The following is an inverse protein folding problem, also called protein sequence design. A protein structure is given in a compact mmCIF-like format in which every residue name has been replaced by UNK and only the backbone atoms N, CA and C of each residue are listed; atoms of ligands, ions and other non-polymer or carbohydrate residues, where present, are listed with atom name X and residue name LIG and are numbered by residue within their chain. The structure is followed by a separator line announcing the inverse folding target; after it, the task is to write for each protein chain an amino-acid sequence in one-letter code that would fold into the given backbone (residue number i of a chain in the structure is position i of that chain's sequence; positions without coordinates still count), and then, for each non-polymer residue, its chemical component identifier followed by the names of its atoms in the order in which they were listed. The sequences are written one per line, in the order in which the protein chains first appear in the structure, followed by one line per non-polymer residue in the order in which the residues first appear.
data_IF_821766417721
#
_entry.id   IF_821766417721
#
_cell.length_a   1.000
_cell.length_b   1.000
_cell.length_c   1.000
_cell.angle_alpha   90.00
_cell.angle_beta   90.00
_cell.angle_gamma   90.00
#
_symmetry.space_group_name_H-M   'P 1'
#
loop_
_entity.id
_entity.type
_entity.pdbx_description
1 polymer ?
#
# COMPACT_ATOMS: atom_id res chain seq x y z
N UNK A 1 6.88 -10.16 -22.86
CA UNK A 1 7.36 -8.41 -23.26
C UNK A 1 6.98 -7.55 -22.52
N UNK A 2 8.28 -6.74 -21.96
CA UNK A 2 8.35 -5.80 -20.47
C UNK A 2 7.17 -4.70 -21.71
N UNK A 3 6.41 -4.21 -20.77
CA UNK A 3 5.18 -3.16 -21.53
C UNK A 3 6.60 -2.09 -21.75
N UNK A 4 5.89 -1.72 -22.96
CA UNK A 4 6.88 -0.64 -23.17
C UNK A 4 6.56 1.02 -22.48
N UNK A 5 7.48 1.70 -22.34
CA UNK A 5 7.56 3.22 -21.27
C UNK A 5 6.57 3.90 -22.48
N UNK A 6 5.65 3.90 -22.64
CA UNK A 6 4.61 4.61 -22.55
C UNK A 6 4.10 5.68 -21.84
N UNK A 7 4.99 6.90 -21.93
CA UNK A 7 4.39 8.15 -20.64
C UNK A 7 3.39 8.04 -21.20
N UNK A 8 2.51 7.77 -19.64
CA UNK A 8 1.20 8.10 -19.65
C UNK A 8 0.67 9.83 -19.89
N UNK A 9 -0.02 10.26 -20.63
CA UNK A 9 -0.29 12.01 -20.64
C UNK A 9 -0.48 12.54 -19.36
N UNK A 10 0.18 13.04 -18.58
CA UNK A 10 -0.45 13.55 -17.24
C UNK A 10 -2.37 14.00 -17.51
N UNK A 11 -2.62 14.52 -18.28
CA UNK A 11 -4.02 14.10 -18.46
C UNK A 11 -4.72 13.36 -18.08
N UNK A 12 -4.41 12.71 -18.89
CA UNK A 12 -4.86 11.10 -18.62
C UNK A 12 -4.83 10.41 -17.23
N UNK A 13 -3.67 11.05 -16.54
CA UNK A 13 -3.86 10.06 -15.24
C UNK A 13 -4.52 10.99 -14.51
N UNK A 14 -4.72 12.36 -14.73
CA UNK A 14 -5.62 13.31 -13.67
C UNK A 14 -7.07 12.91 -14.05
N UNK A 15 -7.35 12.32 -15.04
CA UNK A 15 -8.84 11.67 -15.84
C UNK A 15 -8.79 10.46 -15.05
N UNK A 16 -8.07 9.66 -14.86
CA UNK A 16 -7.85 8.38 -13.92
C UNK A 16 -8.41 8.51 -12.87
N UNK A 17 -7.39 9.31 -11.95
CA UNK A 17 -7.49 9.67 -10.76
C UNK A 17 -8.72 9.96 -10.32
N UNK A 18 -9.52 11.70 -11.13
CA UNK A 18 -10.93 11.72 -11.12
C UNK A 18 -11.68 10.96 -11.01
N UNK A 19 -11.62 9.85 -11.56
CA UNK A 19 -12.54 9.18 -12.25
C UNK A 19 -13.21 8.19 -11.45
N UNK A 20 -13.11 7.82 -10.08
CA UNK A 20 -13.81 7.57 -8.75
C UNK A 20 -14.74 8.69 -8.10
N UNK A 21 -13.80 9.75 -8.24
CA UNK A 21 -14.77 11.30 -7.81
C UNK A 21 -16.09 11.17 -8.74
N UNK A 22 -16.23 11.34 -10.08
CA UNK A 22 -17.00 11.55 -10.82
C UNK A 22 -17.96 10.53 -11.10
N UNK A 23 -17.43 9.48 -10.65
CA UNK A 23 -18.57 8.09 -10.45
C UNK A 23 -19.62 8.04 -9.39
N UNK A 24 -19.14 8.48 -8.26
CA UNK A 24 -19.44 8.74 -6.95
C UNK A 24 -20.19 9.76 -7.05
N UNK A 25 -19.98 10.90 -7.96
CA UNK A 25 -20.85 12.20 -8.38
C UNK A 25 -22.14 11.91 -9.52
N UNK A 26 -21.46 10.79 -10.21
CA UNK A 26 -23.16 10.65 -11.51
C UNK A 26 -24.40 9.63 -10.40
N UNK A 27 -23.27 8.67 -9.47
CA UNK A 27 -24.33 7.64 -8.88
C UNK A 27 -25.26 8.54 -8.11
N UNK A 28 -24.76 9.01 -7.26
CA UNK A 28 -25.11 10.26 -6.11
C UNK A 28 -26.64 10.86 -6.71
N UNK A 29 -26.13 11.34 -7.80
CA UNK A 29 -26.88 12.31 -8.26
C UNK A 29 -28.25 11.28 -8.92
N UNK A 30 -28.04 10.24 -9.59
CA UNK A 30 -29.07 9.09 -9.49
C UNK A 30 -29.60 8.50 -9.01
N UNK A 31 -29.20 8.29 -7.82
CA UNK A 31 -29.83 7.99 -6.86
C UNK A 31 -31.13 8.60 -5.88
N UNK A 32 -30.26 10.15 -5.81
CA UNK A 32 -31.03 11.26 -5.89
C UNK A 32 -32.42 11.42 -6.29
N UNK A 33 -32.27 11.47 -7.63
CA UNK A 33 -33.43 11.59 -8.59
C UNK A 33 -34.51 10.64 -8.73
N UNK A 34 -33.89 9.47 -8.47
CA UNK A 34 -34.44 8.33 -8.47
C UNK A 34 -35.38 8.08 -7.37
N UNK A 35 -34.87 8.65 -5.70
CA UNK A 35 -35.14 9.18 -5.08
C UNK A 35 -36.88 9.74 -4.96
N UNK A 36 -36.26 11.54 -5.85
CA UNK A 36 -37.53 12.29 -5.91
C UNK A 36 -38.16 11.43 -6.65
N UNK A 37 -38.47 10.21 -7.71
CA UNK A 37 -39.28 9.72 -9.00
C UNK A 37 -40.24 9.14 -8.14
N UNK A 38 -40.07 8.51 -7.07
CA UNK A 38 -40.80 7.76 -6.68
C UNK A 38 -41.74 8.42 -5.77
N UNK A 39 -43.05 8.77 -5.86
CA UNK A 39 -44.35 9.87 -5.12
C UNK A 39 -44.26 8.82 -3.68
N UNK A 40 -44.51 7.75 -3.13
CA UNK A 40 -44.87 7.24 -2.20
C UNK A 40 -43.82 7.17 -1.30
N UNK A 41 -44.14 6.98 -0.12
CA UNK A 41 -43.16 7.16 0.92
C UNK A 41 -43.21 5.47 0.94
N UNK A 42 -42.04 4.83 0.19
CA UNK A 42 -41.61 3.55 0.56
C UNK A 42 -40.15 3.23 0.93
N UNK A 43 -39.57 1.99 1.17
CA UNK A 43 -38.52 1.35 1.77
C UNK A 43 -37.57 1.86 0.40
N UNK A 44 -38.11 1.71 -0.77
CA UNK A 44 -36.82 1.68 -1.95
C UNK A 44 -36.94 3.47 -1.92
N UNK A 45 -37.65 4.52 -1.54
CA UNK A 45 -37.63 5.75 -1.61
C UNK A 45 -36.30 6.58 -0.75
N UNK A 46 -36.10 5.71 0.12
CA UNK A 46 -35.56 5.92 1.40
C UNK A 46 -34.01 4.96 1.53
N UNK A 47 -33.96 4.09 0.65
CA UNK A 47 -32.75 3.29 0.36
C UNK A 47 -31.78 4.60 -0.79
N UNK A 48 -33.17 5.19 -1.74
CA UNK A 48 -32.34 5.57 -2.85
C UNK A 48 -31.65 6.95 -2.22
N UNK A 49 -32.46 7.68 -1.46
CA UNK A 49 -31.95 9.32 -0.95
C UNK A 49 -30.35 8.42 0.11
N UNK A 50 -30.61 7.59 0.99
CA UNK A 50 -29.48 7.34 1.56
C UNK A 50 -28.18 6.81 1.01
N UNK A 51 -28.66 6.09 -0.18
CA UNK A 51 -27.14 5.59 -1.42
C UNK A 51 -26.78 6.88 -2.00
N UNK A 52 -27.50 7.97 -2.34
CA UNK A 52 -27.86 9.34 -3.14
C UNK A 52 -26.60 9.82 -2.30
N UNK A 53 -26.75 10.20 -0.63
CA UNK A 53 -26.22 10.77 0.30
C UNK A 53 -24.59 10.58 0.42
N UNK A 54 -24.66 9.13 0.69
CA UNK A 54 -23.50 8.36 0.94
C UNK A 54 -22.84 8.87 0.01
N UNK A 55 -22.75 8.18 -1.69
CA UNK A 55 -22.41 8.38 -2.52
C UNK A 55 -21.86 10.16 -2.63
N UNK A 56 -22.52 11.10 -2.42
CA UNK A 56 -22.37 12.34 -2.76
C UNK A 56 -21.19 12.76 -1.41
N UNK A 57 -21.64 12.52 -0.48
CA UNK A 57 -20.51 12.59 1.15
C UNK A 57 -19.21 11.67 0.49
N UNK A 58 -18.60 10.68 0.01
CA UNK A 58 -17.81 10.07 -0.30
C UNK A 58 -16.82 11.27 -1.28
N UNK A 59 -18.08 11.94 -2.69
CA UNK A 59 -17.46 12.90 -3.61
C UNK A 59 -16.59 13.90 -2.45
N UNK A 60 -16.89 14.27 -1.11
CA UNK A 60 -16.74 15.28 -0.63
C UNK A 60 -15.28 14.83 0.14
N UNK A 61 -15.59 13.70 0.28
CA UNK A 61 -14.15 13.47 1.26
C UNK A 61 -13.30 13.18 0.14
N UNK A 62 -12.90 12.50 -1.16
CA UNK A 62 -12.19 12.30 -2.17
C UNK A 62 -11.49 13.83 -3.02
N UNK A 63 -12.35 14.95 -2.61
CA UNK A 63 -12.27 16.16 -3.30
C UNK A 63 -11.54 17.23 -2.29
N UNK A 64 -11.90 17.01 -1.27
CA UNK A 64 -10.95 17.32 -0.15
C UNK A 64 -9.50 16.88 0.10
N UNK A 65 -8.16 17.78 0.09
CA UNK A 65 -7.54 17.24 -0.29
C UNK A 65 -6.83 16.96 1.00
N UNK A 66 -6.73 15.88 1.23
CA UNK A 66 -6.12 15.37 2.82
C UNK A 66 -5.14 14.09 2.87
N UNK A 67 -4.76 13.66 3.77
CA UNK A 67 -3.73 12.42 3.87
C UNK A 67 -4.92 11.11 4.75
N UNK A 68 -4.83 10.48 4.17
CA UNK A 68 -5.75 9.30 4.69
C UNK A 68 -4.66 7.95 4.74
N UNK A 69 -4.49 7.54 6.17
CA UNK A 69 -3.40 6.74 6.78
C UNK A 69 -2.39 6.72 6.09
N UNK A 70 -1.59 7.92 5.96
CA UNK A 70 -0.57 8.45 5.49
C UNK A 70 -0.34 8.43 3.88
N UNK A 71 -1.98 7.77 3.04
CA UNK A 71 -1.76 7.85 1.61
C UNK A 71 -2.53 9.11 0.98
N UNK A 72 -2.18 9.45 0.04
CA UNK A 72 -2.67 11.30 -0.65
C UNK A 72 -4.13 10.55 -1.39
N UNK A 73 -5.58 10.76 -0.80
CA UNK A 73 -6.80 11.43 -1.15
C UNK A 73 -6.25 11.27 -2.88
N UNK A 74 -7.63 11.11 -3.73
CA UNK A 74 -7.54 11.89 -5.09
C UNK A 74 -7.28 13.39 -5.10
N UNK A 75 -7.75 14.27 -4.57
CA UNK A 75 -7.60 15.37 -4.32
C UNK A 75 -6.76 16.21 -3.69
N UNK A 76 -6.15 15.71 -3.14
CA UNK A 76 -4.39 15.92 -2.46
C UNK A 76 -3.79 15.38 -3.98
N UNK A 77 -3.72 14.39 -4.55
CA UNK A 77 -3.34 14.08 -5.52
C UNK A 77 -3.04 15.18 -6.51
N UNK A 78 -4.47 15.50 -7.22
CA UNK A 78 -4.58 16.25 -8.45
C UNK A 78 -4.25 17.59 -7.53
N UNK A 79 -3.94 18.22 -6.53
CA UNK A 79 -3.48 19.46 -6.71
C UNK A 79 -2.15 19.72 -6.59
N UNK A 80 -1.13 17.87 -5.97
CA UNK A 80 -0.02 18.02 -5.91
C UNK A 80 0.64 17.92 -7.19
N UNK A 81 -0.23 17.53 -8.47
CA UNK A 81 0.12 17.46 -9.92
C UNK A 81 -0.06 18.78 -10.16
N UNK A 82 -1.38 19.68 -9.63
CA UNK A 82 -1.07 20.60 -10.88
C UNK A 82 0.18 21.96 -9.82
N UNK A 83 0.37 21.36 -8.97
CA UNK A 83 0.96 22.44 -8.14
C UNK A 83 2.61 22.36 -8.49
N UNK A 84 3.13 21.15 -8.41
CA UNK A 84 4.23 20.53 -8.91
C UNK A 84 4.45 19.70 -10.47
N UNK A 85 5.39 20.17 -11.12
CA UNK A 85 5.61 19.61 -12.21
C UNK A 85 6.51 18.09 -11.81
N UNK A 86 7.71 18.57 -10.79
CA UNK A 86 8.03 17.23 -10.38
C UNK A 86 7.62 16.09 -9.87
N UNK A 87 6.62 16.49 -9.04
CA UNK A 87 5.40 15.56 -8.42
C UNK A 87 4.67 14.97 -9.79
N UNK A 88 3.96 15.35 -10.42
CA UNK A 88 3.70 15.40 -11.81
C UNK A 88 4.27 14.18 -12.25
N UNK A 89 5.90 14.06 -12.93
CA UNK A 89 6.71 13.11 -13.20
C UNK A 89 6.65 12.27 -12.34
N UNK A 90 7.14 12.63 -10.87
CA UNK A 90 6.80 10.98 -10.47
C UNK A 90 6.02 10.72 -10.41
N UNK A 91 4.56 10.49 -10.54
CA UNK A 91 3.14 10.42 -10.31
C UNK A 91 3.54 9.03 -11.53
N UNK A 92 3.39 10.31 -12.64
CA UNK A 92 3.88 9.49 -13.99
C UNK A 92 4.40 7.92 -14.25
N UNK A 93 5.79 7.98 -13.51
CA UNK A 93 6.50 6.71 -13.01
C UNK A 93 5.88 5.74 -12.25
N UNK A 94 5.39 6.33 -11.17
CA UNK A 94 4.27 5.64 -9.55
C UNK A 94 3.50 5.02 -11.07
N UNK A 95 1.99 5.51 -11.74
CA UNK A 95 1.55 4.65 -12.54
C UNK A 95 2.02 3.65 -13.15
N UNK A 96 3.06 4.23 -13.82
CA UNK A 96 3.79 3.05 -15.17
C UNK A 96 4.10 1.84 -14.37
N UNK A 97 4.75 2.29 -13.01
CA UNK A 97 4.81 1.26 -12.57
C UNK A 97 4.03 -0.13 -11.82
N UNK A 98 2.66 0.89 -11.18
CA UNK A 98 1.68 -0.12 -11.24
C UNK A 98 1.37 -1.11 -11.79
N UNK A 99 1.27 -0.60 -13.22
CA UNK A 99 0.71 -0.89 -14.39
C UNK A 99 1.58 -2.34 -14.81
N UNK A 100 2.86 -1.99 -14.28
CA UNK A 100 3.85 -3.45 -14.87
C UNK A 100 3.43 -4.26 -13.43
N UNK A 101 3.44 -4.08 -11.95
CA UNK A 101 3.03 -4.81 -11.27
C UNK A 101 1.52 -5.36 -11.56
N UNK A 102 0.81 -4.52 -11.90
CA UNK A 102 -0.28 -5.52 -12.19
C UNK A 102 -0.87 -6.47 -12.82
N UNK A 103 0.40 -6.50 -14.73
CA UNK A 103 1.26 -7.70 -15.13
C UNK A 103 1.59 -8.52 -14.55
N UNK A 104 2.20 -8.50 -13.20
CA UNK A 104 2.85 -9.23 -12.86
C UNK A 104 4.07 -9.46 -13.08
N UNK A 105 4.76 -8.22 -13.37
CA UNK A 105 6.48 -7.82 -13.14
C UNK A 105 7.07 -8.26 -12.00
N UNK A 106 7.77 -8.35 -11.61
CA UNK A 106 8.58 -8.70 -10.51
C UNK A 106 9.42 -7.09 -10.21
N UNK A 107 9.98 -7.30 -8.82
CA UNK A 107 10.28 -5.52 -8.52
C UNK A 107 11.39 -5.29 -8.93
N UNK A 108 12.02 -6.61 -9.12
CA UNK A 108 13.51 -7.02 -9.43
C UNK A 108 13.96 -6.54 -11.01
N UNK A 109 12.84 -6.49 -11.52
CA UNK A 109 12.60 -6.61 -13.42
C UNK A 109 12.04 -5.20 -13.68
N UNK A 110 12.21 -4.61 -12.60
CA UNK A 110 11.29 -2.66 -12.71
C UNK A 110 12.71 -1.63 -13.12
N UNK A 111 12.19 -0.97 -14.18
CA UNK A 111 12.80 0.15 -13.94
C UNK A 111 12.62 1.34 -13.30
N UNK A 112 13.17 1.31 -11.74
CA UNK A 112 12.72 1.43 -10.54
C UNK A 112 13.65 3.06 -11.18
N UNK A 113 13.10 4.33 -10.78
CA UNK A 113 13.81 5.44 -10.83
C UNK A 113 14.55 6.02 -9.86
N UNK A 114 15.71 5.09 -9.16
CA UNK A 114 16.38 5.67 -8.46
C UNK A 114 17.15 7.13 -8.29
N UNK A 115 16.97 7.67 -8.66
CA UNK A 115 17.24 9.24 -8.61
C UNK A 115 16.88 9.64 -7.02
N UNK A 116 15.92 9.58 -6.60
CA UNK A 116 15.10 9.97 -5.32
C UNK A 116 16.57 9.60 -4.33
N UNK A 117 17.12 11.08 -3.85
CA UNK A 117 18.66 10.91 -2.84
C UNK A 117 17.95 10.83 -1.61
N UNK A 118 16.78 11.41 -1.32
CA UNK A 118 16.02 11.49 -0.30
C UNK A 118 14.61 11.26 -0.82
N UNK A 119 13.65 11.25 0.70
CA UNK A 119 12.44 11.30 0.64
C UNK A 119 12.02 12.48 1.12
N UNK A 120 10.75 13.21 0.27
CA UNK A 120 10.38 13.95 0.62
C UNK A 120 8.74 14.27 0.45
N UNK A 121 8.39 13.35 -0.05
CA UNK A 121 6.85 12.99 -0.11
C UNK A 121 7.12 11.34 -0.49
N UNK A 122 5.38 10.76 -0.15
CA UNK A 122 4.84 9.80 -0.27
C UNK A 122 5.49 9.21 -1.47
N UNK A 123 5.41 9.58 -2.58
CA UNK A 123 6.30 9.01 -4.01
C UNK A 123 7.26 8.53 -3.51
N UNK A 124 8.42 9.32 -2.99
CA UNK A 124 9.45 8.87 -3.16
C UNK A 124 9.66 7.43 -1.67
N UNK A 125 9.17 7.52 -0.72
CA UNK A 125 9.18 6.60 0.02
C UNK A 125 8.44 5.10 -0.05
N UNK A 126 7.61 5.28 -1.56
CA UNK A 126 7.50 3.99 -1.80
C UNK A 126 8.10 3.81 -2.83
N UNK A 127 8.95 4.31 -3.58
CA UNK A 127 9.66 4.28 -4.49
C UNK A 127 11.53 3.93 -4.03
N UNK A 128 11.37 3.90 -2.56
CA UNK A 128 12.42 3.61 -1.55
C UNK A 128 11.95 1.82 -1.27
N UNK A 129 10.64 1.42 -1.18
CA UNK A 129 10.27 0.73 -0.38
C UNK A 129 10.08 -0.45 -1.90
N UNK A 130 10.16 0.01 -2.91
CA UNK A 130 10.19 -0.94 -4.31
C UNK A 130 11.72 -0.88 -4.64
N UNK A 131 12.69 -0.22 -3.92
CA UNK A 131 14.34 -0.28 -4.72
C UNK A 131 14.56 -1.09 -3.19
N UNK A 132 13.77 -1.03 -1.69
CA UNK A 132 14.23 -2.33 -0.85
C UNK A 132 13.87 -4.03 -1.51
N UNK A 133 12.62 -3.68 -2.00
CA UNK A 133 11.69 -4.94 -2.35
C UNK A 133 12.71 -6.00 -3.45
N UNK A 134 13.61 -4.65 -4.99
CA UNK A 134 13.94 -5.13 -5.18
C UNK A 134 15.78 -5.80 -4.62
N UNK A 135 16.11 -5.05 -4.38
CA UNK A 135 16.81 -5.68 -3.39
C UNK A 135 16.97 -6.90 -2.32
N UNK A 136 16.54 -7.32 -1.49
CA UNK A 136 15.86 -8.48 -1.82
C UNK A 136 15.09 -9.57 -2.29
N UNK A 137 14.75 -9.12 -3.62
CA UNK A 137 14.51 -10.18 -4.46
C UNK A 137 15.69 -10.64 -5.08
N UNK A 138 16.95 -9.87 -5.25
CA UNK A 138 17.93 -9.81 -6.10
C UNK A 138 19.40 -10.63 -5.03
N UNK A 139 19.52 -10.29 -3.73
CA UNK A 139 20.48 -10.71 -3.01
C UNK A 139 19.87 -11.40 -1.46
N UNK A 140 18.40 -11.31 -1.05
CA UNK A 140 17.94 -11.84 0.27
C UNK A 140 18.11 -10.39 1.12
N UNK A 141 16.62 -11.22 2.34
CA UNK A 141 16.19 -9.97 3.04
C UNK A 141 17.31 -9.19 4.20
N UNK A 142 18.29 -9.63 4.00
CA UNK A 142 19.71 -8.80 5.02
C UNK A 142 20.47 -7.75 4.32
N UNK A 143 19.94 -7.67 2.76
CA UNK A 143 20.70 -6.76 1.82
C UNK A 143 20.33 -5.44 1.49
N UNK A 144 18.79 -5.32 2.04
CA UNK A 144 17.98 -3.78 2.32
C UNK A 144 18.86 -2.75 3.34
N UNK A 145 19.83 -2.65 3.88
CA UNK A 145 19.99 -2.06 5.29
C UNK A 145 20.23 -0.73 4.89
N UNK A 146 21.15 -0.57 3.79
CA UNK A 146 21.07 1.25 3.43
C UNK A 146 19.34 2.02 3.57
N UNK A 147 18.90 1.12 2.88
CA UNK A 147 17.83 1.25 1.78
C UNK A 147 16.35 1.66 3.60
N UNK A 148 16.09 0.88 4.08
CA UNK A 148 15.61 1.15 5.36
C UNK A 148 15.98 1.75 6.27
N UNK A 149 17.28 2.29 6.30
CA UNK A 149 17.45 2.70 7.42
C UNK A 149 16.77 4.35 6.38
N UNK A 150 17.06 4.33 5.31
CA UNK A 150 16.66 6.14 4.77
C UNK A 150 15.26 6.16 4.86
N UNK A 151 14.02 4.96 5.21
CA UNK A 151 12.95 4.80 5.42
C UNK A 151 12.86 5.11 6.72
N UNK A 152 13.32 4.53 7.63
CA UNK A 152 13.35 4.69 8.91
C UNK A 152 13.40 6.22 9.52
N UNK A 153 14.63 7.13 8.63
CA UNK A 153 14.99 8.25 9.01
C UNK A 153 14.03 9.38 8.60
N UNK A 154 13.53 8.60 7.36
CA UNK A 154 12.21 9.36 6.72
C UNK A 154 10.92 9.79 7.54
N UNK A 155 10.90 8.47 8.58
CA UNK A 155 9.72 8.60 9.13
C UNK A 155 9.64 9.10 10.45
N UNK A 156 10.57 9.07 11.33
CA UNK A 156 10.68 9.85 12.18
C UNK A 156 10.75 11.46 11.84
N UNK A 157 11.44 11.81 10.92
CA UNK A 157 11.56 13.02 10.13
C UNK A 157 9.87 13.81 9.94
N UNK A 158 9.23 12.83 8.94
CA UNK A 158 7.79 13.08 8.44
C UNK A 158 7.13 11.64 9.35
N UNK A 159 5.97 12.17 10.09
CA UNK A 159 5.39 11.23 10.90
C UNK A 159 4.26 10.72 9.78
N UNK A 160 3.99 11.59 9.48
CA UNK A 160 2.53 12.18 8.36
C UNK A 160 2.58 10.94 7.47
N UNK A 161 3.88 10.22 7.01
CA UNK A 161 3.88 9.44 6.22
C UNK A 161 3.93 7.99 6.08
N UNK A 162 4.03 7.74 7.92
CA UNK A 162 3.40 6.48 8.29
C UNK A 162 2.67 5.31 8.10
N UNK A 163 2.88 4.61 7.34
CA UNK A 163 2.20 3.43 6.89
C UNK A 163 2.04 2.05 7.62
N UNK A 164 1.48 1.14 7.59
CA UNK A 164 1.76 0.18 8.10
C UNK A 164 2.85 -0.71 7.18
N UNK A 165 2.71 -0.41 5.78
CA UNK A 165 3.59 -1.54 4.95
C UNK A 165 4.81 -1.23 5.19
N UNK A 166 5.54 0.12 5.80
CA UNK A 166 6.66 0.53 5.56
C UNK A 166 7.36 0.03 7.09
N UNK A 167 6.43 0.46 8.06
CA UNK A 167 6.71 -0.50 9.66
C UNK A 167 6.89 -1.64 9.54
N UNK A 168 6.01 -2.77 8.76
CA UNK A 168 6.39 -4.07 9.02
C UNK A 168 7.50 -3.97 8.31
N UNK A 169 7.91 -3.85 7.03
CA UNK A 169 9.54 -3.86 6.69
C UNK A 169 10.79 -3.39 7.53
N UNK A 170 10.83 -2.48 8.49
CA UNK A 170 11.84 -1.89 9.11
C UNK A 170 12.11 -2.86 10.12
N UNK A 171 10.80 -4.25 11.02
CA UNK A 171 10.36 -4.68 11.74
C UNK A 171 11.36 -5.93 11.40
N UNK A 172 10.71 -6.76 10.21
CA UNK A 172 11.27 -7.64 9.36
C UNK A 172 12.90 -8.04 9.06
N UNK A 173 13.32 -6.54 8.66
CA UNK A 173 14.35 -5.90 8.54
C UNK A 173 15.70 -6.40 9.51
N UNK A 174 14.54 -5.91 10.97
CA UNK A 174 15.30 -5.92 12.23
C UNK A 174 15.36 -7.16 13.04
N UNK A 175 14.66 -8.04 12.52
CA UNK A 175 14.42 -9.49 13.28
C UNK A 175 15.41 -10.12 12.63
N UNK A 176 15.70 -10.38 11.20
CA UNK A 176 16.22 -10.73 10.42
C UNK A 176 18.10 -10.64 10.98
N UNK A 177 17.84 -9.20 11.02
CA UNK A 177 19.53 -8.97 11.18
C UNK A 177 19.69 -9.06 13.20
N UNK A 178 19.11 -9.65 13.55
CA UNK A 178 18.88 -9.58 14.95
C UNK A 178 19.29 -8.42 15.88
N UNK A 179 18.86 -7.04 15.66
CA UNK A 179 19.08 -6.00 16.44
C UNK A 179 18.36 -5.81 17.90
N UNK A 180 19.03 -6.00 18.43
CA UNK A 180 18.81 -5.57 20.19
C UNK A 180 17.88 -4.80 20.30
N UNK A 181 16.72 -5.07 21.30
CA UNK A 181 15.85 -3.17 21.56
C UNK A 181 14.64 -3.57 20.92
N UNK A 182 14.58 -4.30 19.73
CA UNK A 182 13.35 -4.42 18.52
C UNK A 182 11.95 -4.31 19.89
N UNK A 183 11.87 -5.16 20.75
CA UNK A 183 10.83 -5.60 21.50
C UNK A 183 10.18 -4.54 22.13
N UNK A 184 11.38 -3.84 22.81
CA UNK A 184 11.51 -2.37 23.81
C UNK A 184 10.70 -1.34 22.66
N UNK A 185 11.27 -0.97 21.31
CA UNK A 185 10.65 -0.57 20.33
C UNK A 185 9.54 -0.20 20.11
N UNK A 186 9.05 -1.31 19.67
CA UNK A 186 8.00 -2.41 18.52
C UNK A 186 6.88 -3.07 19.32
N UNK A 187 7.01 -2.95 20.95
CA UNK A 187 6.39 -3.98 21.91
C UNK A 187 4.70 -3.69 21.86
N UNK A 188 4.75 -2.81 21.68
CA UNK A 188 2.54 -2.31 21.47
C UNK A 188 2.39 -2.24 20.37
N UNK A 189 2.97 -2.47 19.45
CA UNK A 189 2.74 -3.12 17.67
C UNK A 189 3.17 -4.85 17.41
N UNK A 190 3.82 -5.00 18.44
CA UNK A 190 3.73 -6.79 18.88
C UNK A 190 2.08 -7.61 19.18
N UNK A 191 1.69 -6.11 20.53
CA UNK A 191 0.87 -6.45 21.43
C UNK A 191 -1.00 -6.19 20.26
N UNK A 192 -0.45 -5.28 19.70
CA UNK A 192 -1.32 -5.44 18.29
C UNK A 192 -2.11 -6.00 17.50
N UNK A 193 -0.41 -6.57 16.93
CA UNK A 193 -0.48 -7.69 15.83
C UNK A 193 -1.26 -8.66 16.17
N UNK A 194 -1.15 -9.39 17.50
CA UNK A 194 -2.09 -10.17 17.94
C UNK A 194 -3.50 -10.65 17.65
N UNK A 195 -3.82 -9.21 17.72
CA UNK A 195 -5.47 -8.84 17.55
C UNK A 195 -5.73 -9.16 16.43
N UNK A 196 -6.72 -10.13 16.29
CA UNK A 196 -7.34 -11.52 15.03
C UNK A 196 -7.52 -10.80 13.65
N UNK A 197 -8.28 -8.86 14.27
CA UNK A 197 -8.26 -8.08 12.87
C UNK A 197 -7.46 -8.05 11.44
N UNK A 198 -5.95 -8.12 12.34
CA UNK A 198 -5.37 -7.78 11.26
C UNK A 198 -4.78 -9.30 10.02
N UNK A 199 -5.19 -10.42 10.78
CA UNK A 199 -5.03 -11.56 10.29
C UNK A 199 -5.69 -11.86 8.44
N UNK A 200 -6.08 -10.78 8.07
CA UNK A 200 -6.69 -10.23 6.60
C UNK A 200 -5.53 -10.29 5.22
N UNK A 201 -4.39 -9.62 6.13
CA UNK A 201 -3.52 -9.17 5.30
C UNK A 201 -2.25 -10.32 5.32
N UNK A 202 -1.55 -10.87 3.89
CA UNK A 202 -0.67 -12.09 4.00
C UNK A 202 1.07 -11.19 4.53
N UNK A 203 0.94 -9.94 4.35
CA UNK A 203 1.95 -9.23 5.04
C UNK A 203 2.14 -9.31 6.42
N UNK A 204 0.83 -8.69 7.13
CA UNK A 204 0.49 -9.16 8.32
C UNK A 204 0.80 -10.45 9.06
N UNK A 205 0.55 -11.33 8.10
CA UNK A 205 1.02 -12.67 8.96
C UNK A 205 2.50 -12.72 8.35
N UNK A 206 2.79 -12.61 7.80
CA UNK A 206 4.64 -12.38 7.72
C UNK A 206 5.36 -12.02 8.59
N UNK A 207 4.80 -10.76 9.07
CA UNK A 207 5.47 -10.23 10.14
C UNK A 207 5.14 -10.66 11.58
N UNK A 208 4.08 -11.65 11.87
CA UNK A 208 3.98 -12.41 12.68
C UNK A 208 4.80 -13.96 12.38
N UNK A 209 4.85 -14.52 11.89
CA UNK A 209 5.69 -15.23 11.51
C UNK A 209 7.26 -15.31 11.73
N UNK A 210 7.69 -14.07 11.02
CA UNK A 210 9.09 -13.63 11.73
C UNK A 210 9.11 -13.70 13.19
N UNK A 211 8.31 -12.67 13.33
CA UNK A 211 7.88 -12.64 14.80
C UNK A 211 8.21 -14.03 15.80
N UNK A 212 6.94 -14.85 16.03
CA UNK A 212 7.42 -16.28 16.16
C UNK A 212 8.55 -17.01 15.98
N UNK A 213 9.53 -16.49 14.86
CA UNK A 213 10.39 -17.66 14.91
C UNK A 213 12.03 -16.70 15.42
N UNK A 214 11.87 -15.76 15.44
CA UNK A 214 13.04 -15.16 15.73
C UNK A 214 12.70 -14.69 17.52
N UNK A 215 11.99 -14.24 17.99
CA UNK A 215 11.36 -13.52 19.59
C UNK A 215 10.90 -14.99 20.24
N UNK A 216 9.59 -15.39 19.79
CA UNK A 216 9.19 -16.39 20.58
C UNK A 216 9.62 -18.07 20.39
N UNK A 217 10.60 -17.98 19.46
CA UNK A 217 11.08 -19.47 19.08
C UNK A 217 10.26 -20.47 18.85
N UNK A 218 8.87 -20.17 18.12
CA UNK A 218 7.64 -20.90 18.06
C UNK A 218 7.43 -21.48 16.65
N UNK A 219 8.23 -23.02 16.37
CA UNK A 219 8.20 -22.95 15.15
C UNK A 219 7.02 -23.25 14.45
N UNK A 220 5.93 -23.94 15.55
CA UNK A 220 4.46 -24.38 15.01
C UNK A 220 3.80 -23.37 14.97
N UNK A 221 3.66 -22.40 15.47
CA UNK A 221 3.15 -21.27 15.52
C UNK A 221 3.82 -20.20 14.27
N UNK A 222 4.84 -20.51 13.78
CA UNK A 222 5.39 -19.61 12.48
C UNK A 222 5.01 -19.90 11.08
N UNK A 223 4.60 -21.67 11.37
CA UNK A 223 4.69 -22.49 9.98
C UNK A 223 2.81 -22.71 9.75
N UNK A 224 2.09 -22.34 10.96
CA UNK A 224 0.85 -22.04 10.95
C UNK A 224 0.69 -19.99 10.38
N UNK A 225 1.15 -19.39 10.50
CA UNK A 225 1.24 -18.05 10.22
C UNK A 225 1.65 -18.30 8.06
N UNK A 226 2.94 -18.89 8.05
CA UNK A 226 2.89 -19.19 7.02
C UNK A 226 2.49 -19.24 5.84
N UNK A 227 1.05 -20.54 6.52
CA UNK A 227 0.23 -21.40 5.45
C UNK A 227 -1.00 -20.73 5.18
N UNK A 228 -1.52 -20.07 6.43
CA UNK A 228 -2.15 -18.31 6.41
C UNK A 228 -1.86 -17.57 5.09
N UNK A 229 -0.43 -17.24 5.46
CA UNK A 229 0.01 -16.07 4.69
C UNK A 229 -0.10 -16.25 3.43
N UNK A 230 -0.03 -17.48 2.97
CA UNK A 230 0.37 -18.23 1.45
C UNK A 230 -1.27 -18.34 1.04
N UNK A 231 -2.07 -18.80 1.91
CA UNK A 231 -3.75 -18.79 1.57
C UNK A 231 -4.52 -17.51 0.91
N UNK A 232 -4.12 -16.54 1.71
CA UNK A 232 -4.49 -15.12 1.88
C UNK A 232 -3.85 -14.42 0.42
N UNK A 233 -3.01 -15.00 -0.02
CA UNK A 233 -2.03 -14.25 -1.22
C UNK A 233 -2.82 -13.77 -2.59
N UNK A 234 -3.37 -14.65 -3.05
CA UNK A 234 -4.40 -14.38 -3.98
C UNK A 234 -5.30 -12.92 -3.65
N UNK A 235 -5.10 -12.21 -2.14
CA UNK A 235 -6.11 -11.48 -1.91
C UNK A 235 -5.19 -9.54 -2.20
N UNK A 236 -4.01 -9.85 -2.07
CA UNK A 236 -3.41 -8.53 -2.60
C UNK A 236 -3.70 -8.16 -4.38
N UNK A 237 -3.84 -6.88 -4.36
CA UNK A 237 -4.41 -6.48 -5.72
C UNK A 237 -3.67 -6.98 -6.65
N UNK A 238 -2.33 -6.18 -6.65
CA UNK A 238 -1.36 -6.50 -8.08
C UNK A 238 -0.69 -7.81 -7.53
N UNK A 239 -0.72 -8.41 -9.24
CA UNK A 239 0.16 -9.93 -9.36
C UNK A 239 1.66 -9.51 -8.94
N UNK A 240 2.18 -8.60 -9.05
CA UNK A 240 3.69 -8.54 -9.08
C UNK A 240 3.87 -8.61 -7.35
N UNK A 241 2.77 -7.54 -6.74
CA UNK A 241 2.94 -7.81 -5.19
C UNK A 241 2.94 -9.27 -4.62
N UNK A 242 1.57 -9.99 -4.93
CA UNK A 242 1.60 -11.04 -4.64
C UNK A 242 3.18 -12.12 -5.26
N UNK A 243 3.75 -11.87 -6.11
CA UNK A 243 4.82 -12.89 -6.54
C UNK A 243 6.06 -12.41 -5.01
N UNK A 244 5.86 -10.62 -4.83
CA UNK A 244 7.35 -10.47 -4.02
C UNK A 244 6.97 -10.93 -2.46
N UNK A 245 5.32 -10.94 -1.79
CA UNK A 245 5.20 -11.82 -0.61
C UNK A 245 5.19 -13.14 -1.00
N UNK A 246 5.04 -13.55 -1.90
CA UNK A 246 5.41 -15.04 -1.77
C UNK A 246 6.81 -15.49 -1.85
N UNK A 247 7.48 -14.73 -1.97
CA UNK A 247 8.78 -14.92 -2.16
C UNK A 247 9.60 -14.68 -0.82
N UNK A 248 9.19 -13.93 -0.14
CA UNK A 248 9.42 -13.69 1.30
C UNK A 248 9.04 -14.40 2.44
N UNK A 249 7.57 -14.78 2.12
CA UNK A 249 7.08 -15.93 2.87
C UNK A 249 7.76 -17.63 2.52
N UNK A 250 7.58 -17.44 1.16
CA UNK A 250 8.71 -18.96 1.33
C UNK A 250 10.45 -18.94 1.32
N UNK A 251 10.95 -17.55 1.48
CA UNK A 251 12.21 -17.48 1.92
C UNK A 251 12.18 -17.68 3.58
N UNK A 252 11.15 -17.45 4.09
CA UNK A 252 11.20 -17.67 5.40
C UNK A 252 10.70 -19.11 5.76
N UNK A 253 9.90 -19.64 5.27
CA UNK A 253 10.16 -21.10 5.20
C UNK A 253 10.99 -21.68 5.33
N UNK A 254 12.10 -21.62 3.85
CA UNK A 254 13.48 -22.19 3.80
C UNK A 254 14.13 -22.36 5.16
N UNK A 255 14.13 -21.47 6.06
CA UNK A 255 15.26 -20.87 7.19
C UNK A 255 14.57 -21.75 8.45
N UNK A 256 13.31 -22.47 8.24
CA UNK A 256 12.71 -23.08 9.49
C UNK A 256 13.13 -24.18 9.20
#
# INVERSE_FOLDING_TARGET
MIPTKKSLKIRNVIIFTLSGVCMNLITGVCFFLLGMSIESLSHLKIFSYFLGIFSLLSVLINVYPCLTNGEPNDGLTVCNIIKSKSYACKFQEYQSIMLQLDKGCRVKDLALPIQCSKIIDHLDIYFFLLAYYREVEKKGVGEGSIIIKEIENALILHPELKNEKYVYEIIVFHLINKKQGLVDKYGDFFTLLEEDYHDRNPMTLRVKAYFSWYIQENKEKTLEYIEKALSLNTELFYLGERKIEQSFINDLKNRI
#
